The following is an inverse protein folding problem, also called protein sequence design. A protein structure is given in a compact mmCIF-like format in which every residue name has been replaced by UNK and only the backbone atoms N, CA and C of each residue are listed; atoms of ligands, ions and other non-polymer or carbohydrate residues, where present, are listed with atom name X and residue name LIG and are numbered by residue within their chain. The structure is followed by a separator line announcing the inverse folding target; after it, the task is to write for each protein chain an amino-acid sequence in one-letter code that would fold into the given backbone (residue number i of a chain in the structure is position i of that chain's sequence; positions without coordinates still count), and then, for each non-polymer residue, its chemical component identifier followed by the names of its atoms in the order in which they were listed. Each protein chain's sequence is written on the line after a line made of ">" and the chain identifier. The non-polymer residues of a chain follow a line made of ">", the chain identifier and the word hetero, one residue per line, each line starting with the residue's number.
data_IF_738611034789
#
_entry.id   IF_738611034789
#
_cell.length_a   1.000
_cell.length_b   1.000
_cell.length_c   1.000
_cell.angle_alpha   90.00
_cell.angle_beta   90.00
_cell.angle_gamma   90.00
#
_symmetry.space_group_name_H-M   'P 1'
#
loop_
_entity.id
_entity.type
_entity.pdbx_description
1 polymer ?
#
# COMPACT_ATOMS: atom_id res chain seq x y z
N UNK A 1 -54.41 -53.45 -13.42
CA UNK A 1 -55.91 -53.11 -14.01
C UNK A 1 -57.17 -52.94 -12.84
N UNK A 2 -57.74 -52.14 -12.85
CA UNK A 2 -58.56 -51.92 -12.06
C UNK A 2 -58.19 -51.08 -10.29
N UNK A 3 -58.49 -50.42 -9.72
CA UNK A 3 -59.68 -49.06 -9.95
C UNK A 3 -59.64 -48.81 -8.49
N UNK A 4 -59.42 -46.87 -8.78
CA UNK A 4 -60.31 -46.38 -7.93
C UNK A 4 -61.46 -46.11 -8.02
N UNK A 5 -62.12 -45.97 -6.56
CA UNK A 5 -63.33 -45.47 -6.07
C UNK A 5 -63.65 -45.22 -4.33
N UNK A 6 -63.85 -43.88 -5.01
CA UNK A 6 -64.27 -42.77 -4.29
C UNK A 6 -65.39 -42.94 -2.90
N UNK A 7 -65.25 -42.45 -2.27
CA UNK A 7 -66.25 -41.54 -1.11
C UNK A 7 -65.70 -41.04 -0.04
N UNK A 8 -66.46 -40.03 0.00
CA UNK A 8 -66.21 -39.03 1.81
C UNK A 8 -67.72 -39.40 2.30
N UNK A 9 -68.50 -39.19 3.60
CA UNK A 9 -67.56 -38.72 4.70
C UNK A 9 -68.61 -38.96 6.35
N UNK A 10 -67.81 -39.46 7.12
CA UNK A 10 -69.10 -38.95 8.32
C UNK A 10 -68.23 -38.49 9.69
N UNK A 11 -68.16 -38.14 10.64
CA UNK A 11 -67.79 -37.14 12.06
C UNK A 11 -67.22 -38.01 12.77
N UNK A 12 -66.42 -37.26 13.97
CA UNK A 12 -66.43 -37.30 15.31
C UNK A 12 -65.65 -38.57 16.09
N UNK A 13 -64.35 -38.14 16.71
CA UNK A 13 -63.93 -37.97 17.86
C UNK A 13 -64.28 -39.09 19.31
N UNK A 14 -63.15 -39.78 20.03
CA UNK A 14 -62.79 -39.38 21.20
C UNK A 14 -61.27 -39.23 21.69
N UNK A 15 -60.62 -38.24 22.20
CA UNK A 15 -60.27 -37.96 23.20
C UNK A 15 -58.48 -38.61 23.38
N UNK A 16 -57.59 -37.41 23.52
CA UNK A 16 -56.40 -37.05 24.56
C UNK A 16 -55.70 -38.37 25.28
N UNK A 17 -54.52 -38.26 25.39
CA UNK A 17 -53.56 -38.27 26.41
C UNK A 17 -52.56 -37.81 25.96
N UNK A 18 -52.33 -36.82 26.85
CA UNK A 18 -51.29 -35.41 26.96
C UNK A 18 -49.74 -36.04 27.57
N UNK A 19 -48.61 -36.42 27.45
CA UNK A 19 -47.26 -36.34 28.21
C UNK A 19 -46.55 -35.12 28.16
N UNK A 20 -46.90 -34.01 29.05
CA UNK A 20 -46.30 -32.79 29.69
C UNK A 20 -44.31 -32.53 29.53
N UNK A 21 -44.41 -31.87 28.91
CA UNK A 21 -42.80 -31.71 29.25
C UNK A 21 -42.42 -30.71 29.73
N UNK A 22 -42.28 -30.10 31.22
CA UNK A 22 -41.92 -29.22 31.91
C UNK A 22 -40.70 -27.88 30.78
N UNK A 23 -41.46 -26.61 30.83
CA UNK A 23 -40.48 -25.52 30.08
C UNK A 23 -39.85 -25.42 31.21
N UNK A 24 -38.47 -24.71 31.22
CA UNK A 24 -37.88 -24.40 32.21
C UNK A 24 -37.62 -23.20 31.29
N UNK A 25 -37.92 -22.12 32.39
CA UNK A 25 -37.69 -20.96 31.51
C UNK A 25 -36.30 -20.08 32.38
N UNK A 26 -35.31 -20.28 31.81
CA UNK A 26 -34.12 -19.52 32.16
C UNK A 26 -34.22 -18.19 31.97
N UNK A 27 -34.29 -17.11 33.12
CA UNK A 27 -33.89 -15.85 32.17
C UNK A 27 -32.67 -15.63 32.05
N UNK A 28 -31.72 -15.49 31.24
CA UNK A 28 -30.27 -15.14 31.08
C UNK A 28 -30.07 -13.28 30.91
N UNK A 29 -30.03 -12.91 32.08
CA UNK A 29 -29.74 -11.22 32.51
C UNK A 29 -27.95 -11.38 31.23
N UNK A 30 -28.24 -10.92 30.74
CA UNK A 30 -27.01 -10.57 29.44
C UNK A 30 -26.76 -9.94 29.65
N UNK A 31 -26.16 -8.34 30.69
CA UNK A 31 -25.63 -6.94 30.02
C UNK A 31 -24.30 -7.34 29.31
N UNK A 32 -24.34 -6.94 28.10
CA UNK A 32 -22.99 -6.94 27.31
C UNK A 32 -22.96 -6.35 26.24
N UNK A 33 -22.03 -5.20 26.03
CA UNK A 33 -22.16 -4.12 24.79
C UNK A 33 -22.02 -4.66 23.92
N UNK A 34 -22.94 -4.50 22.65
CA UNK A 34 -22.90 -4.63 21.45
C UNK A 34 -21.44 -4.66 20.50
N UNK A 35 -20.50 -5.76 21.09
CA UNK A 35 -19.15 -5.63 20.15
C UNK A 35 -19.74 -5.41 18.46
N UNK A 36 -20.08 -4.38 17.57
CA UNK A 36 -20.14 -4.38 16.70
C UNK A 36 -19.79 -5.10 15.61
N UNK A 37 -20.33 -6.24 15.27
CA UNK A 37 -20.67 -7.26 14.35
C UNK A 37 -20.06 -6.69 12.80
N UNK A 38 -18.66 -6.91 12.79
CA UNK A 38 -18.28 -6.39 11.15
C UNK A 38 -18.65 -6.99 10.28
N UNK A 39 -19.67 -6.71 9.35
CA UNK A 39 -20.11 -7.37 8.20
C UNK A 39 -19.16 -8.16 7.53
N UNK A 40 -19.22 -9.46 7.17
CA UNK A 40 -18.41 -10.16 5.83
C UNK A 40 -19.17 -9.76 5.20
N UNK A 41 -17.65 -8.96 4.23
CA UNK A 41 -17.99 -8.11 2.90
C UNK A 41 -18.25 -9.06 1.56
N UNK A 42 -18.14 -10.54 1.87
CA UNK A 42 -18.18 -11.58 1.25
C UNK A 42 -19.17 -11.61 0.19
N UNK A 43 -20.04 -10.64 -0.09
CA UNK A 43 -21.39 -10.65 -1.60
C UNK A 43 -20.76 -9.92 -2.93
N UNK A 44 -20.20 -10.63 -3.81
CA UNK A 44 -20.16 -9.74 -5.39
C UNK A 44 -21.32 -9.10 -5.63
N UNK A 45 -22.60 -9.40 -4.89
CA UNK A 45 -23.74 -8.80 -5.35
C UNK A 45 -24.24 -7.79 -4.33
N UNK A 46 -23.61 -7.28 -3.42
CA UNK A 46 -23.82 -6.29 -2.64
C UNK A 46 -24.01 -4.80 -2.46
N UNK A 47 -23.17 -4.59 -3.61
CA UNK A 47 -22.91 -2.97 -3.79
C UNK A 47 -23.69 -2.69 -5.31
N UNK A 48 -24.44 -3.86 -6.06
CA UNK A 48 -24.97 -3.29 -7.58
C UNK A 48 -26.28 -2.68 -7.11
N UNK A 49 -26.48 -2.15 -5.93
CA UNK A 49 -27.59 -1.32 -5.82
C UNK A 49 -27.45 0.55 -5.95
N UNK A 50 -26.41 0.06 -5.17
CA UNK A 50 -25.71 1.82 -5.17
C UNK A 50 -24.59 1.86 -6.22
N UNK A 51 -25.51 3.55 -6.96
CA UNK A 51 -25.04 4.18 -7.87
C UNK A 51 -23.18 4.45 -7.59
N UNK A 52 -22.48 4.01 -8.08
CA UNK A 52 -20.75 5.11 -8.59
C UNK A 52 -20.98 6.25 -8.49
N UNK A 53 -21.88 6.91 -8.09
CA UNK A 53 -22.01 8.45 -8.47
C UNK A 53 -20.33 9.10 -7.79
N UNK A 54 -19.78 9.36 -8.13
CA UNK A 54 -18.53 9.94 -7.96
C UNK A 54 -18.51 11.39 -7.02
N UNK A 55 -19.95 11.64 -7.10
CA UNK A 55 -20.04 13.57 -6.92
C UNK A 55 -21.68 12.88 -5.86
N UNK A 56 -21.72 13.35 -4.64
CA UNK A 56 -22.58 13.24 -3.66
C UNK A 56 -23.08 14.95 -3.62
N UNK A 57 -24.88 14.66 -3.64
CA UNK A 57 -25.37 16.18 -3.65
C UNK A 57 -25.61 16.87 -2.32
N UNK A 58 -25.34 16.51 -2.06
CA UNK A 58 -25.11 17.83 -0.09
C UNK A 58 -23.96 18.14 -0.17
N UNK A 59 -23.51 19.72 0.35
CA UNK A 59 -21.88 20.24 0.27
C UNK A 59 -21.95 19.35 1.75
N UNK A 60 -22.56 18.76 2.76
CA UNK A 60 -21.97 17.79 3.61
C UNK A 60 -21.45 16.77 3.39
N UNK A 61 -21.91 16.08 2.44
CA UNK A 61 -21.67 14.69 1.85
C UNK A 61 -20.57 14.63 1.07
N UNK A 62 -19.87 13.74 1.33
CA UNK A 62 -18.51 12.95 0.65
C UNK A 62 -18.64 11.39 0.41
N UNK A 63 -18.23 11.24 -1.14
CA UNK A 63 -18.29 9.98 -1.30
C UNK A 63 -17.13 8.83 -0.33
N UNK A 64 -17.55 7.59 0.10
CA UNK A 64 -16.38 7.17 0.26
C UNK A 64 -16.33 5.37 -0.07
N UNK A 65 -15.93 4.76 -0.29
CA UNK A 65 -15.88 3.25 -0.49
C UNK A 65 -16.73 2.05 0.63
N UNK A 66 -16.78 3.10 1.42
CA UNK A 66 -17.18 2.07 2.78
C UNK A 66 -18.19 2.60 3.95
N UNK A 67 -19.37 3.25 3.04
CA UNK A 67 -19.82 4.32 3.24
C UNK A 67 -20.99 3.90 3.79
N UNK A 68 -21.48 2.39 2.93
CA UNK A 68 -22.98 1.55 3.48
C UNK A 68 -22.80 0.21 3.45
N UNK A 69 -23.88 -0.74 4.07
CA UNK A 69 -23.78 -2.29 4.56
C UNK A 69 -22.50 -2.00 5.86
N UNK A 70 -22.10 -1.73 6.50
CA UNK A 70 -21.35 -1.75 7.40
C UNK A 70 -19.94 -1.37 6.93
N UNK A 71 -19.57 -0.69 6.08
CA UNK A 71 -18.09 -0.57 5.69
C UNK A 71 -17.76 -1.29 4.13
N UNK A 72 -19.07 -1.88 3.39
CA UNK A 72 -18.60 -3.01 2.88
C UNK A 72 -18.59 -2.36 1.07
N UNK A 73 -19.38 -1.10 1.10
CA UNK A 73 -20.06 -0.65 0.06
C UNK A 73 -19.25 0.84 -0.56
N UNK A 74 -19.54 1.30 -1.17
CA UNK A 74 -18.92 2.77 -1.62
C UNK A 74 -20.56 3.62 -1.43
N UNK A 75 -20.76 5.01 -1.01
CA UNK A 75 -21.59 5.95 -0.92
C UNK A 75 -20.62 7.25 -0.27
N UNK A 76 -22.47 7.97 0.05
CA UNK A 76 -21.84 9.35 0.75
C UNK A 76 -21.86 9.15 1.59
N UNK A 77 -21.34 9.94 2.69
CA UNK A 77 -21.33 9.83 4.09
C UNK A 77 -21.38 11.55 4.59
N UNK A 78 -21.84 11.99 5.49
CA UNK A 78 -21.83 13.09 6.32
C UNK A 78 -20.54 13.77 6.88
N UNK A 79 -19.93 14.73 6.74
CA UNK A 79 -18.75 14.93 7.67
C UNK A 79 -18.16 16.39 7.55
N UNK A 80 -17.20 16.54 8.13
CA UNK A 80 -16.44 18.22 8.73
C UNK A 80 -15.77 18.17 7.10
N UNK A 81 -15.67 19.31 6.18
CA UNK A 81 -14.58 18.99 5.36
C UNK A 81 -13.56 19.69 5.93
N UNK A 82 -12.42 20.18 4.99
CA UNK A 82 -11.13 20.17 5.64
C UNK A 82 -11.07 21.77 6.14
N UNK A 83 -10.52 22.31 7.38
CA UNK A 83 -10.15 23.47 7.57
C UNK A 83 -11.56 23.59 9.03
N UNK A 84 -12.45 22.39 8.82
CA UNK A 84 -13.70 22.90 9.56
C UNK A 84 -12.95 22.11 11.35
N UNK A 85 -13.96 22.86 12.37
CA UNK A 85 -13.97 22.54 13.59
C UNK A 85 -14.23 21.06 14.22
N UNK A 86 -13.61 20.32 14.19
CA UNK A 86 -13.98 18.93 15.10
C UNK A 86 -13.77 19.30 16.28
N UNK A 87 -14.44 17.61 17.03
CA UNK A 87 -14.66 17.73 18.77
C UNK A 87 -15.11 18.77 19.48
N UNK A 88 -15.99 19.52 18.65
CA UNK A 88 -16.88 20.83 19.59
C UNK A 88 -17.49 20.06 20.05
N UNK A 89 -17.66 20.58 21.85
CA UNK A 89 -18.77 20.32 22.71
C UNK A 89 -20.11 20.63 22.31
N UNK A 90 -20.95 19.97 22.59
CA UNK A 90 -22.22 20.57 22.04
C UNK A 90 -23.02 21.50 23.22
N UNK A 91 -23.03 22.63 22.57
CA UNK A 91 -23.33 23.67 24.13
C UNK A 91 -25.16 24.21 23.54
N UNK A 92 -25.70 23.22 23.71
CA UNK A 92 -27.18 23.07 23.22
C UNK A 92 -27.93 22.42 24.41
N UNK A 93 -28.56 23.06 25.53
CA UNK A 93 -29.11 22.37 26.46
C UNK A 93 -30.50 21.99 26.40
N UNK A 94 -30.96 21.33 24.89
CA UNK A 94 -31.84 21.36 23.91
C UNK A 94 -31.82 19.62 23.74
N UNK A 95 -32.43 18.77 24.23
CA UNK A 95 -33.37 17.46 24.44
C UNK A 95 -31.84 16.28 24.11
N UNK A 96 -32.15 15.57 24.58
CA UNK A 96 -31.20 13.94 24.58
C UNK A 96 -31.25 13.34 23.25
N UNK A 97 -31.56 14.04 22.01
CA UNK A 97 -31.45 12.83 20.69
C UNK A 97 -30.67 13.78 20.12
N UNK A 98 -29.97 14.74 20.07
CA UNK A 98 -29.29 15.43 19.35
C UNK A 98 -27.98 14.78 18.95
N UNK A 99 -27.95 14.23 17.52
CA UNK A 99 -26.74 13.57 16.76
C UNK A 99 -25.24 13.80 17.61
N UNK A 100 -23.95 13.08 17.57
CA UNK A 100 -22.93 13.54 18.08
C UNK A 100 -22.85 14.17 16.31
N UNK A 101 -21.75 15.70 17.13
CA UNK A 101 -20.83 16.35 15.34
C UNK A 101 -20.57 15.29 15.10
N UNK A 102 -20.49 15.72 12.98
CA UNK A 102 -20.03 14.56 12.60
C UNK A 102 -18.76 13.95 12.57
N UNK A 103 -18.04 13.11 12.39
CA UNK A 103 -16.54 13.26 11.82
C UNK A 103 -15.98 13.72 10.81
N UNK A 104 -14.64 14.38 10.50
CA UNK A 104 -14.27 14.70 9.95
C UNK A 104 -14.26 13.65 8.23
N UNK A 105 -14.45 14.48 7.18
CA UNK A 105 -14.68 13.63 5.96
C UNK A 105 -13.71 12.64 5.66
N UNK A 106 -14.35 11.36 5.33
CA UNK A 106 -13.10 10.40 4.71
C UNK A 106 -12.08 11.31 4.13
N UNK A 107 -10.77 10.47 4.51
CA UNK A 107 -9.78 10.94 4.06
C UNK A 107 -8.94 12.14 4.64
N UNK A 108 -9.83 12.75 5.86
CA UNK A 108 -9.10 13.84 6.88
C UNK A 108 -9.27 13.00 7.97
N UNK A 109 -8.44 13.45 9.07
CA UNK A 109 -8.17 13.59 11.12
C UNK A 109 -8.81 14.63 11.45
N UNK A 110 -9.19 14.64 12.40
CA UNK A 110 -9.32 15.25 13.76
C UNK A 110 -7.69 15.65 13.59
N UNK A 111 -7.09 16.57 13.93
CA UNK A 111 -5.83 17.39 14.35
C UNK A 111 -5.25 18.71 15.15
N UNK A 112 -4.35 19.03 15.46
CA UNK A 112 -4.34 20.30 16.12
C UNK A 112 -4.89 21.35 15.88
N UNK A 113 -5.47 21.88 17.00
CA UNK A 113 -6.37 22.60 17.36
C UNK A 113 -7.61 22.83 17.18
N UNK A 114 -8.26 21.18 17.13
CA UNK A 114 -9.72 20.75 17.26
C UNK A 114 -9.93 20.82 15.12
N UNK A 115 -9.30 20.93 14.63
CA UNK A 115 -9.40 21.30 12.76
C UNK A 115 -8.67 19.92 12.40
N UNK A 116 -10.20 20.06 11.35
CA UNK A 116 -9.95 18.60 10.06
C UNK A 116 -8.84 19.11 9.22
N UNK A 117 -7.85 18.05 9.14
CA UNK A 117 -6.48 18.15 8.74
C UNK A 117 -6.56 16.95 7.33
N UNK A 118 -5.71 17.15 6.61
CA UNK A 118 -5.61 15.94 5.70
C UNK A 118 -4.88 14.81 5.99
N UNK A 119 -5.33 13.50 6.12
CA UNK A 119 -4.77 12.25 6.48
C UNK A 119 -3.93 11.93 5.19
N UNK A 120 -2.41 12.16 4.71
CA UNK A 120 -1.89 11.64 3.93
C UNK A 120 -1.29 10.00 3.99
N UNK A 121 -2.23 9.65 4.84
CA UNK A 121 -2.08 8.14 5.05
C UNK A 121 -2.90 7.37 4.26
N UNK A 122 -3.72 8.08 3.78
CA UNK A 122 -5.85 7.74 3.55
C UNK A 122 -5.30 8.57 2.20
N UNK A 123 -5.41 7.84 1.11
CA UNK A 123 -5.73 8.62 -0.28
C UNK A 123 -7.01 9.06 -0.93
N UNK A 124 -8.26 8.94 0.20
CA UNK A 124 -9.35 9.76 0.44
C UNK A 124 -8.56 11.22 0.32
N UNK A 125 -7.66 11.23 1.13
CA UNK A 125 -7.29 12.72 1.47
C UNK A 125 -6.83 13.90 0.00
N UNK A 126 -7.28 13.21 -1.02
CA UNK A 126 -6.64 13.69 -2.39
C UNK A 126 -7.85 14.58 -2.81
N UNK A 127 -8.94 14.43 -2.11
CA UNK A 127 -10.49 14.73 -3.07
C UNK A 127 -10.60 16.12 -1.67
N UNK A 128 -10.10 16.29 -1.19
CA UNK A 128 -9.84 17.57 -0.61
C UNK A 128 -9.04 18.46 -1.00
N UNK A 129 -8.16 18.39 -1.86
CA UNK A 129 -6.75 19.18 -2.40
C UNK A 129 -7.69 19.59 -3.69
N UNK A 130 -7.20 21.10 -3.64
CA UNK A 130 -7.47 21.85 -4.89
C UNK A 130 -6.37 21.57 -6.06
N UNK A 131 -6.81 20.69 -7.17
CA UNK A 131 -6.29 19.86 -8.37
C UNK A 131 -5.50 21.24 -9.39
N UNK A 132 -5.65 22.72 -8.99
CA UNK A 132 -5.19 23.66 -9.80
C UNK A 132 -3.72 24.04 -8.99
N UNK A 133 -3.55 23.43 -7.38
CA UNK A 133 -2.51 24.35 -7.24
C UNK A 133 -1.21 22.91 -7.23
N UNK A 134 -1.59 21.14 -7.25
CA UNK A 134 -1.13 20.74 -7.41
C UNK A 134 -0.75 19.37 -8.69
N UNK A 135 0.12 19.86 -9.75
CA UNK A 135 0.14 19.05 -10.96
C UNK A 135 0.13 17.63 -11.07
N UNK A 136 0.09 16.75 -9.61
CA UNK A 136 0.15 15.23 -9.81
C UNK A 136 -0.66 15.33 -8.40
N UNK A 137 -1.92 14.35 -8.76
CA UNK A 137 -2.66 14.01 -7.73
C UNK A 137 -2.68 12.80 -7.76
N UNK A 138 -2.35 11.50 -6.43
CA UNK A 138 -2.43 10.22 -6.38
C UNK A 138 -3.72 9.72 -6.66
N UNK A 139 -3.67 8.17 -7.22
CA UNK A 139 -4.63 7.92 -7.49
C UNK A 139 -5.46 6.90 -6.57
N UNK A 140 -6.60 6.51 -6.48
CA UNK A 140 -7.09 5.54 -5.43
C UNK A 140 -7.41 4.22 -5.64
N UNK A 141 -7.43 3.43 -4.92
CA UNK A 141 -7.93 1.99 -5.09
C UNK A 141 -9.54 2.44 -4.87
N UNK A 142 -10.02 1.33 -5.58
CA UNK A 142 -11.82 1.27 -4.75
C UNK A 142 -12.04 0.91 -3.75
N UNK A 143 -11.20 0.63 -2.95
CA UNK A 143 -11.12 1.12 -1.37
C UNK A 143 -10.54 2.72 -0.49
N UNK A 144 -10.22 2.96 -1.61
CA UNK A 144 -9.55 4.37 -0.63
C UNK A 144 -7.94 4.27 -0.11
N UNK A 145 -7.48 3.29 -0.71
CA UNK A 145 -6.06 3.10 0.16
C UNK A 145 -5.39 3.87 -1.59
N UNK A 146 -4.25 4.15 -1.65
CA UNK A 146 -3.40 4.20 -2.49
C UNK A 146 -3.43 3.44 -3.60
N UNK A 147 -3.40 2.96 -4.94
CA UNK A 147 -3.38 2.71 -5.60
C UNK A 147 -2.20 2.25 -5.65
N UNK A 148 -1.82 0.19 -6.44
CA UNK A 148 -0.53 -0.01 -5.74
C UNK A 148 0.61 0.76 -6.96
N UNK A 149 0.05 1.34 -8.02
CA UNK A 149 0.98 1.55 -9.37
C UNK A 149 0.24 3.49 -9.03
N UNK A 150 1.43 3.92 -9.19
CA UNK A 150 1.13 5.33 -9.42
C UNK A 150 2.12 5.88 -10.30
N UNK A 151 1.50 6.21 -11.96
CA UNK A 151 2.07 6.61 -12.44
C UNK A 151 2.41 8.30 -12.95
N UNK A 152 3.70 8.73 -13.17
CA UNK A 152 4.12 10.21 -13.49
C UNK A 152 4.21 10.67 -15.21
N UNK A 153 4.57 11.91 -15.54
CA UNK A 153 5.82 12.18 -16.72
C UNK A 153 4.69 11.81 -18.01
N UNK A 154 5.16 12.51 -18.79
CA UNK A 154 4.78 12.63 -20.11
C UNK A 154 5.00 10.88 -20.53
N UNK A 155 4.55 10.09 -22.08
CA UNK A 155 4.61 9.10 -22.32
C UNK A 155 6.10 8.65 -22.84
N UNK A 156 6.72 9.53 -22.84
CA UNK A 156 8.31 9.02 -23.52
C UNK A 156 9.16 8.84 -22.19
N UNK A 157 8.96 10.04 -21.22
CA UNK A 157 9.55 9.98 -19.66
C UNK A 157 9.15 9.43 -19.11
N UNK A 158 7.85 9.51 -18.84
CA UNK A 158 7.24 8.95 -17.78
C UNK A 158 7.68 7.52 -16.91
N UNK A 159 7.25 7.86 -15.99
CA UNK A 159 8.12 6.35 -15.09
C UNK A 159 6.43 6.36 -14.01
N UNK A 160 6.51 5.01 -14.05
CA UNK A 160 5.51 4.10 -13.02
C UNK A 160 6.18 3.68 -11.73
N UNK A 161 5.61 3.71 -10.76
CA UNK A 161 6.29 3.24 -9.25
C UNK A 161 5.18 2.52 -8.61
N UNK A 162 5.77 1.75 -7.75
CA UNK A 162 4.70 0.88 -6.83
C UNK A 162 4.99 1.78 -5.49
N UNK A 163 3.56 1.05 -4.73
CA UNK A 163 3.33 2.23 -3.47
C UNK A 163 2.69 1.28 -2.54
N UNK A 164 3.03 1.49 -1.22
CA UNK A 164 1.87 0.73 0.11
C UNK A 164 0.13 1.35 0.12
N UNK A 165 -0.16 0.45 0.63
CA UNK A 165 -1.85 1.14 0.69
C UNK A 165 -1.79 2.57 1.32
N UNK A 166 -0.67 2.99 1.71
CA UNK A 166 -0.40 4.20 3.08
C UNK A 166 0.19 5.40 2.35
N UNK A 167 0.53 4.73 1.11
CA UNK A 167 1.28 6.30 0.13
C UNK A 167 2.39 5.73 0.56
N UNK A 168 3.47 5.14 0.79
CA UNK A 168 4.64 5.40 0.46
C UNK A 168 5.43 4.26 -0.89
N UNK A 169 6.22 5.42 -1.30
CA UNK A 169 6.65 4.78 -2.37
C UNK A 169 7.64 3.34 -2.19
N UNK A 170 7.43 2.42 -2.72
CA UNK A 170 8.02 1.06 -2.27
C UNK A 170 8.83 0.53 -3.66
N UNK A 171 9.53 -0.40 -3.50
CA UNK A 171 10.82 -1.02 -4.74
C UNK A 171 9.36 -1.32 -5.95
N UNK A 172 9.72 -1.36 -7.21
CA UNK A 172 9.02 -1.64 -8.57
C UNK A 172 8.89 -0.46 -9.20
N UNK A 173 9.70 -0.47 -10.68
CA UNK A 173 9.48 1.00 -11.32
C UNK A 173 9.42 0.67 -12.79
N UNK A 174 8.80 0.96 -13.72
CA UNK A 174 8.76 0.62 -15.18
C UNK A 174 8.68 2.20 -16.26
N UNK A 175 8.97 1.86 -16.78
CA UNK A 175 8.84 3.06 -17.56
C UNK A 175 6.85 3.39 -18.61
N UNK A 176 6.28 4.27 -18.36
CA UNK A 176 5.18 4.42 -18.22
C UNK A 176 4.44 3.85 -18.88
N UNK A 177 5.30 3.62 -20.71
CA UNK A 177 4.99 2.60 -21.88
C UNK A 177 5.22 1.68 -21.72
N UNK A 178 5.71 1.03 -20.87
CA UNK A 178 6.08 -0.75 -20.45
C UNK A 178 5.18 -0.98 -18.97
N UNK A 179 4.32 -0.12 -18.60
CA UNK A 179 3.90 -0.55 -17.40
C UNK A 179 2.52 -1.11 -17.53
N UNK A 180 2.02 -1.52 -18.44
CA UNK A 180 0.51 -2.05 -19.14
C UNK A 180 0.57 -3.43 -17.92
N UNK A 181 1.68 -4.38 -17.69
CA UNK A 181 1.31 -5.51 -16.86
C UNK A 181 1.77 -5.07 -15.29
N UNK A 182 2.58 -3.64 -15.09
CA UNK A 182 2.55 -3.00 -13.78
C UNK A 182 1.13 -3.75 -12.73
N UNK A 183 1.29 -4.74 -11.87
CA UNK A 183 0.46 -4.83 -10.57
C UNK A 183 0.99 -4.41 -9.37
N UNK A 184 2.20 -4.55 -9.19
CA UNK A 184 3.07 -4.32 -7.98
C UNK A 184 2.73 -5.44 -7.03
N UNK A 185 1.91 -6.51 -7.54
CA UNK A 185 1.49 -7.65 -5.94
C UNK A 185 2.44 -7.83 -5.03
N UNK A 186 3.76 -8.54 -5.79
CA UNK A 186 5.19 -8.80 -5.31
C UNK A 186 5.44 -7.63 -4.06
N UNK A 187 5.85 -6.59 -4.64
CA UNK A 187 6.10 -5.45 -3.99
C UNK A 187 5.20 -4.68 -2.50
N UNK A 188 4.20 -5.05 -2.88
CA UNK A 188 2.84 -4.28 -2.01
C UNK A 188 3.07 -5.54 -1.17
N UNK A 189 2.90 -6.89 -1.68
CA UNK A 189 2.62 -8.01 -0.56
C UNK A 189 4.06 -7.68 0.18
N UNK A 190 4.79 -7.99 -0.21
CA UNK A 190 6.50 -8.14 0.59
C UNK A 190 6.12 -6.87 2.11
N UNK A 191 6.13 -5.78 1.49
CA UNK A 191 5.93 -4.50 1.90
C UNK A 191 4.89 -4.54 3.30
N UNK A 192 4.22 -5.31 3.06
CA UNK A 192 2.94 -5.45 4.35
C UNK A 192 3.32 -6.58 5.13
N UNK A 193 3.69 -7.66 4.53
CA UNK A 193 4.42 -8.36 5.77
C UNK A 193 5.99 -7.80 6.55
N UNK A 194 6.83 -6.79 5.98
CA UNK A 194 7.68 -6.25 6.75
C UNK A 194 7.43 -5.53 7.46
N UNK A 195 6.08 -4.44 7.28
CA UNK A 195 5.18 -3.87 8.52
C UNK A 195 4.52 -4.21 9.01
N UNK A 196 4.13 -5.52 9.04
CA UNK A 196 3.82 -6.45 10.21
C UNK A 196 4.88 -7.14 10.94
N UNK A 197 6.51 -7.02 10.45
CA UNK A 197 7.72 -7.06 11.36
C UNK A 197 8.04 -8.37 11.05
N UNK A 198 7.78 -9.00 10.10
CA UNK A 198 8.24 -9.98 9.32
C UNK A 198 9.49 -9.51 8.74
N UNK A 199 11.06 -9.96 9.32
CA UNK A 199 12.30 -9.79 8.99
C UNK A 199 12.52 -10.76 8.17
N UNK A 200 12.15 -12.37 7.85
CA UNK A 200 12.59 -13.17 7.19
C UNK A 200 11.94 -13.46 5.89
N UNK A 201 10.96 -12.38 5.45
CA UNK A 201 10.21 -12.90 4.06
C UNK A 201 11.35 -12.41 2.37
N UNK A 202 11.25 -13.76 2.09
CA UNK A 202 11.84 -14.02 0.95
C UNK A 202 11.14 -14.23 -0.47
N UNK A 203 10.13 -13.19 -0.48
CA UNK A 203 9.75 -13.37 -1.48
C UNK A 203 10.74 -12.54 -2.78
N UNK A 204 10.56 -13.00 -4.15
CA UNK A 204 11.19 -12.32 -5.19
C UNK A 204 10.39 -11.61 -6.26
N UNK A 205 10.41 -10.23 -6.31
CA UNK A 205 9.59 -9.16 -7.11
C UNK A 205 10.92 -9.19 -8.48
N UNK A 206 10.16 -8.97 -9.73
CA UNK A 206 10.11 -8.31 -10.85
C UNK A 206 9.83 -7.38 -10.47
N UNK A 207 11.34 -6.23 -11.62
CA UNK A 207 11.85 -5.24 -11.26
C UNK A 207 10.52 -3.89 -10.93
N UNK A 208 9.92 -4.60 -11.94
CA UNK A 208 8.41 -3.48 -11.89
C UNK A 208 7.22 -3.88 -10.38
N UNK A 209 7.83 -5.07 -10.19
CA UNK A 209 7.13 -5.22 -8.84
C UNK A 209 6.27 -5.89 -8.99
N UNK A 210 5.97 -6.55 -9.80
CA UNK A 210 4.89 -8.33 -9.74
C UNK A 210 6.26 -9.33 -9.39
N UNK A 211 5.23 -10.28 -9.02
CA UNK A 211 6.32 -12.01 -8.50
C UNK A 211 6.75 -12.20 -9.41
N UNK A 212 8.47 -12.94 -9.15
CA UNK A 212 8.70 -13.92 -9.93
C UNK A 212 7.89 -15.30 -10.08
N UNK A 213 8.18 -15.75 -11.16
CA UNK A 213 7.34 -17.04 -11.25
C UNK A 213 8.01 -18.02 -9.81
N UNK A 214 8.70 -18.18 -9.53
CA UNK A 214 9.50 -18.71 -8.71
C UNK A 214 9.47 -18.11 -7.07
N UNK A 215 8.85 -18.57 -6.25
CA UNK A 215 8.61 -18.27 -4.93
C UNK A 215 8.67 -19.03 -4.13
N UNK A 216 9.73 -18.93 -2.85
CA UNK A 216 9.80 -19.52 -1.50
C UNK A 216 9.50 -18.63 -0.66
N UNK A 217 8.85 -18.44 0.21
CA UNK A 217 8.54 -18.24 1.32
C UNK A 217 8.31 -19.21 2.57
N UNK A 218 8.70 -19.03 3.94
CA UNK A 218 8.31 -19.74 5.29
C UNK A 218 8.28 -21.20 5.11
N UNK A 219 9.66 -21.47 4.12
CA UNK A 219 9.97 -22.78 4.33
C UNK A 219 9.12 -23.80 3.18
N UNK A 220 8.02 -23.28 2.22
CA UNK A 220 7.71 -23.47 1.08
C UNK A 220 7.66 -22.69 -0.03
N UNK A 221 7.99 -23.69 -0.90
CA UNK A 221 7.93 -22.99 -2.70
C UNK A 221 6.79 -23.33 -3.44
N UNK A 222 6.92 -22.16 -4.57
CA UNK A 222 5.66 -22.80 -5.27
C UNK A 222 5.61 -22.02 -6.65
N UNK A 223 5.28 -22.04 -7.87
CA UNK A 223 5.42 -21.12 -8.86
C UNK A 223 3.63 -20.22 -9.40
N UNK A 224 4.12 -18.87 -8.58
CA UNK A 224 3.35 -17.82 -8.78
C UNK A 224 3.01 -17.95 -9.80
N UNK A 225 1.54 -16.70 -10.19
CA UNK A 225 1.35 -16.33 -11.02
C UNK A 225 1.99 -15.14 -11.34
N UNK A 226 2.55 -14.28 -12.09
CA UNK A 226 3.18 -13.11 -11.50
C UNK A 226 2.24 -11.95 -10.90
N UNK A 227 0.85 -11.91 -11.52
CA UNK A 227 0.09 -10.34 -11.20
C UNK A 227 -0.13 -10.73 -10.25
N UNK A 228 -0.60 -11.57 -9.38
CA UNK A 228 -1.00 -11.93 -7.75
C UNK A 228 -0.68 -12.88 -7.11
N UNK A 229 0.84 -13.95 -6.98
CA UNK A 229 1.45 -14.44 -6.43
C UNK A 229 0.61 -15.93 -6.05
N UNK A 230 -0.39 -15.86 -6.39
CA UNK A 230 -1.51 -17.23 -6.42
C UNK A 230 -0.46 -18.41 -7.27
N UNK A 231 -0.53 -19.74 -6.93
CA UNK A 231 -0.04 -20.74 -7.26
C UNK A 231 -0.84 -20.88 -8.65
N UNK A 232 0.07 -20.98 -9.35
CA UNK A 232 0.13 -21.16 -11.06
C UNK A 232 -0.88 -22.80 -11.14
N UNK A 233 -2.40 -22.68 -11.67
CA UNK A 233 -2.86 -24.11 -11.66
C UNK A 233 -2.31 -25.40 -12.21
N UNK A 234 -2.67 -26.10 -12.11
CA UNK A 234 -1.58 -27.57 -12.41
C UNK A 234 -0.04 -27.89 -11.56
N UNK A 235 -0.15 -26.77 -10.82
CA UNK A 235 1.47 -26.57 -10.68
C UNK A 235 0.73 -27.44 -9.03
N UNK A 236 2.02 -27.76 -7.90
CA UNK A 236 2.32 -28.02 -6.59
C UNK A 236 3.68 -27.60 -5.93
N UNK A 237 2.77 -26.66 -4.52
CA UNK A 237 4.00 -26.11 -4.07
C UNK A 237 4.90 -27.82 -3.29
N UNK A 238 6.12 -27.30 -2.97
CA UNK A 238 6.99 -28.28 -2.64
C UNK A 238 7.78 -27.86 -1.23
N UNK A 239 9.02 -28.15 -0.32
CA UNK A 239 9.48 -28.07 0.87
C UNK A 239 10.59 -26.73 0.22
N UNK A 240 10.86 -26.40 1.07
CA UNK A 240 12.38 -25.68 0.52
C UNK A 240 13.25 -26.26 0.02
N UNK A 241 13.56 -27.32 0.76
CA UNK A 241 15.09 -28.36 0.26
C UNK A 241 14.72 -29.00 -1.01
N UNK A 242 13.18 -28.73 -2.32
CA UNK A 242 12.66 -29.28 -2.64
C UNK A 242 12.35 -28.66 -4.04
N UNK A 243 12.51 -26.94 -3.91
CA UNK A 243 12.37 -25.88 -4.71
C UNK A 243 12.77 -26.15 -6.50
N UNK A 244 13.78 -26.63 -6.50
CA UNK A 244 14.57 -27.15 -7.69
C UNK A 244 13.75 -28.35 -8.69
N UNK A 245 12.45 -28.77 -7.98
CA UNK A 245 11.47 -29.82 -8.32
C UNK A 245 10.34 -29.08 -9.18
N UNK A 246 10.51 -28.00 -8.77
CA UNK A 246 8.92 -26.67 -9.19
C UNK A 246 9.35 -26.86 -10.78
N UNK A 247 8.18 -26.72 -11.87
CA UNK A 247 8.41 -26.56 -13.31
C UNK A 247 8.51 -25.12 -13.67
N UNK A 248 8.36 -24.13 -13.11
CA UNK A 248 9.06 -22.73 -13.07
C UNK A 248 10.67 -22.59 -12.90
N UNK A 249 11.45 -23.63 -12.16
CA UNK A 249 12.65 -23.29 -12.06
C UNK A 249 13.46 -23.31 -13.06
N UNK A 250 14.35 -22.91 -13.14
CA UNK A 250 15.65 -23.07 -14.03
C UNK A 250 16.53 -22.79 -13.41
N UNK A 251 17.83 -23.63 -13.72
CA UNK A 251 19.37 -23.45 -13.74
C UNK A 251 19.60 -22.10 -13.66
N UNK A 252 19.43 -21.71 -15.17
CA UNK A 252 19.96 -20.56 -15.77
C UNK A 252 19.97 -19.59 -15.32
N UNK A 253 18.33 -19.13 -15.08
CA UNK A 253 18.30 -18.06 -14.38
C UNK A 253 18.34 -18.28 -12.70
N UNK A 254 17.94 -19.55 -12.20
CA UNK A 254 17.70 -19.33 -10.59
C UNK A 254 19.53 -19.72 -9.97
N UNK A 255 19.94 -20.03 -10.61
CA UNK A 255 21.22 -20.80 -10.33
C UNK A 255 21.40 -22.15 -9.13
N UNK A 256 21.76 -22.30 -8.15
CA UNK A 256 21.44 -23.30 -7.25
C UNK A 256 21.51 -22.68 -6.18
N UNK A 257 21.21 -21.68 -5.96
CA UNK A 257 20.47 -21.10 -4.36
C UNK A 257 19.41 -20.35 -4.45
N UNK A 258 18.55 -20.39 -3.86
CA UNK A 258 16.81 -19.40 -4.25
C UNK A 258 17.63 -17.90 -4.10
N UNK A 259 18.38 -17.51 -2.80
CA UNK A 259 18.55 -16.49 -2.12
C UNK A 259 19.71 -16.10 -3.13
N UNK A 260 19.49 -14.74 -3.85
CA UNK A 260 20.65 -14.14 -4.55
C UNK A 260 22.13 -13.33 -3.55
N UNK A 261 22.81 -13.30 -4.26
CA UNK A 261 23.78 -12.30 -3.07
C UNK A 261 23.89 -11.60 -2.24
N UNK A 262 23.45 -10.34 -2.60
CA UNK A 262 23.00 -9.40 -1.47
C UNK A 262 21.90 -9.98 -0.26
N UNK A 263 20.93 -10.81 -1.11
CA UNK A 263 19.87 -11.24 0.34
C UNK A 263 20.56 -12.31 0.87
N UNK A 264 21.35 -13.04 0.84
CA UNK A 264 22.41 -14.29 1.54
C UNK A 264 23.34 -13.59 2.39
N UNK A 265 23.31 -11.80 2.18
CA UNK A 265 24.49 -11.51 3.03
C UNK A 265 23.64 -10.63 3.62
N UNK A 266 22.46 -10.18 3.37
CA UNK A 266 21.46 -9.36 4.58
C UNK A 266 21.19 -10.66 5.75
N UNK A 267 20.81 -11.53 5.41
CA UNK A 267 19.90 -12.75 5.70
C UNK A 267 21.31 -12.98 6.56
N UNK A 268 22.12 -13.48 6.22
CA UNK A 268 23.69 -13.72 7.13
C UNK A 268 23.75 -12.51 8.22
N UNK A 269 23.45 -11.55 8.07
CA UNK A 269 23.98 -10.43 8.79
C UNK A 269 22.45 -10.64 10.27
N UNK A 270 21.89 -10.98 9.79
CA UNK A 270 20.47 -10.86 10.52
C UNK A 270 20.76 -12.01 11.38
N UNK A 271 20.97 -13.42 10.69
CA UNK A 271 21.34 -14.19 11.51
C UNK A 271 22.50 -14.26 12.76
N UNK A 272 23.44 -13.04 12.35
CA UNK A 272 24.87 -13.06 13.49
C UNK A 272 24.17 -12.09 13.84
N UNK A 273 22.99 -10.74 14.35
CA UNK A 273 22.53 -9.64 14.93
C UNK A 273 21.81 -10.55 15.95
N UNK A 274 21.08 -11.91 16.17
CA UNK A 274 20.36 -12.53 16.54
C UNK A 274 21.09 -12.89 17.59
N UNK A 275 22.43 -13.75 17.09
CA UNK A 275 22.96 -14.48 17.96
C UNK A 275 24.29 -13.49 18.88
N UNK A 276 24.09 -12.39 18.46
CA UNK A 276 25.01 -11.65 19.95
C UNK A 276 23.60 -10.94 20.68
N UNK A 277 22.26 -10.82 20.38
CA UNK A 277 21.24 -10.17 21.09
C UNK A 277 21.23 -11.62 21.87
N UNK A 278 20.87 -12.65 21.56
CA UNK A 278 20.72 -14.06 22.57
C UNK A 278 22.20 -14.29 23.49
N UNK A 279 23.04 -14.03 22.61
CA UNK A 279 24.47 -13.83 23.84
C UNK A 279 24.45 -12.52 24.99
N UNK A 280 23.61 -12.08 24.98
CA UNK A 280 23.38 -10.58 25.81
C UNK A 280 23.76 -9.41 25.29
N UNK A 281 24.92 -9.34 24.02
CA UNK A 281 25.36 -8.03 23.48
C UNK A 281 24.69 -7.10 23.13
N UNK A 282 24.45 -6.12 23.68
CA UNK A 282 23.62 -5.01 22.97
C UNK A 282 24.19 -3.60 22.32
N UNK A 283 23.66 -3.20 21.11
CA UNK A 283 24.72 -1.80 20.64
C UNK A 283 25.27 -2.61 19.44
N UNK A 284 25.67 -3.95 18.73
CA UNK A 284 26.57 -4.24 17.72
C UNK A 284 25.85 -3.52 16.80
N UNK A 285 26.39 -2.72 16.10
CA UNK A 285 26.41 -2.34 15.06
C UNK A 285 27.07 -2.87 13.62
N UNK A 286 26.08 -2.98 12.71
CA UNK A 286 26.60 -3.64 11.26
C UNK A 286 25.74 -2.82 10.28
N UNK A 287 27.03 -2.57 9.75
CA UNK A 287 26.53 -2.00 7.90
C UNK A 287 25.40 -3.01 7.27
N UNK A 288 23.93 -2.40 7.61
CA UNK A 288 23.50 -2.80 6.65
C UNK A 288 22.89 -3.10 5.06
N UNK A 289 23.34 -4.57 5.07
CA UNK A 289 22.86 -4.56 3.64
C UNK A 289 22.01 -4.46 3.03
N UNK A 290 21.61 -3.53 2.40
CA UNK A 290 20.35 -3.38 1.87
C UNK A 290 19.88 -3.80 0.00
N UNK A 291 19.43 -4.65 0.14
CA UNK A 291 18.86 -5.05 -0.74
C UNK A 291 16.98 -4.97 -1.35
N UNK A 292 17.30 -4.87 -2.47
CA UNK A 292 15.98 -4.67 -3.28
C UNK A 292 15.09 -5.96 -2.99
N UNK A 293 13.85 -5.68 -3.72
CA UNK A 293 12.97 -6.64 -3.63
C UNK A 293 13.29 -8.02 -4.68
N UNK A 294 13.51 -7.71 -5.80
CA UNK A 294 14.37 -8.33 -6.69
C UNK A 294 15.97 -9.13 -6.55
N UNK A 295 16.37 -9.03 -4.91
CA UNK A 295 17.16 -9.13 -4.74
C UNK A 295 18.70 -8.43 -5.36
N UNK A 296 18.50 -7.51 -6.45
CA UNK A 296 19.49 -6.83 -6.36
C UNK A 296 19.83 -5.59 -5.16
N UNK A 297 21.16 -4.95 -5.56
CA UNK A 297 21.60 -4.25 -4.31
C UNK A 297 20.80 -3.13 -4.00
N UNK A 298 20.56 -2.31 -3.25
CA UNK A 298 19.44 -1.34 -2.19
C UNK A 298 20.32 -0.02 -3.10
N UNK A 299 19.56 1.04 -2.51
CA UNK A 299 19.78 2.51 -3.25
C UNK A 299 20.93 3.38 -2.41
N UNK A 300 22.35 2.49 -1.67
CA UNK A 300 22.91 3.01 -0.84
C UNK A 300 23.70 2.18 -0.37
N UNK A 301 24.68 1.96 0.28
CA UNK A 301 26.04 1.45 0.44
C UNK A 301 26.29 2.23 2.02
N UNK A 302 26.70 1.52 2.85
CA UNK A 302 27.35 2.29 4.48
C UNK A 302 28.82 2.19 4.23
N UNK A 303 29.93 2.47 4.21
CA UNK A 303 30.91 2.52 4.29
C UNK A 303 31.60 3.52 5.18
N UNK A 304 32.39 3.25 6.53
CA UNK A 304 33.09 4.18 7.21
C UNK A 304 31.69 5.29 7.69
N UNK A 305 32.38 6.34 7.83
CA UNK A 305 31.00 7.60 8.20
C UNK A 305 30.59 8.25 6.63
N UNK A 306 30.57 7.55 5.67
CA UNK A 306 29.93 8.07 4.72
C UNK A 306 29.02 7.21 3.56
N UNK A 307 27.87 7.28 3.28
CA UNK A 307 26.76 6.17 2.56
C UNK A 307 26.87 6.75 1.11
N UNK A 308 27.66 5.78 0.27
CA UNK A 308 27.46 6.23 -1.27
C UNK A 308 26.51 5.40 -1.76
N UNK A 309 25.55 6.54 -3.11
CA UNK A 309 24.66 5.78 -4.22
C UNK A 309 24.81 4.21 -4.74
N UNK A 310 23.95 3.39 -4.78
CA UNK A 310 24.46 2.28 -5.45
C UNK A 310 23.46 2.04 -6.60
N UNK A 311 24.26 1.17 -7.68
CA UNK A 311 23.22 0.76 -9.01
C UNK A 311 22.89 -0.77 -8.27
N UNK A 312 22.14 -1.38 -8.92
CA UNK A 312 21.55 -2.65 -8.72
C UNK A 312 22.67 -4.10 -8.93
N UNK A 313 24.10 -3.50 -9.37
CA UNK A 313 24.91 -4.67 -9.59
C UNK A 313 26.12 -4.33 -8.23
N UNK A 314 25.39 -3.17 -7.35
CA UNK A 314 26.38 -2.93 -5.92
C UNK A 314 27.30 -1.73 -6.40
N UNK A 315 27.83 -1.58 -7.82
CA UNK A 315 28.83 -0.48 -8.21
C UNK A 315 28.26 0.32 -7.81
N UNK A 316 29.52 1.58 -6.67
CA UNK A 316 28.54 2.84 -6.35
C UNK A 316 28.86 4.06 -7.59
N UNK A 317 27.79 4.53 -7.49
CA UNK A 317 27.76 6.00 -8.77
C UNK A 317 28.11 7.26 -8.01
N UNK A 318 29.02 7.02 -8.11
CA UNK A 318 29.95 8.18 -8.15
C UNK A 318 29.71 9.77 -8.96
N UNK A 319 29.78 10.86 -8.56
CA UNK A 319 29.99 11.15 -7.12
C UNK A 319 29.46 11.04 -6.01
N UNK A 320 27.86 10.40 -6.11
CA UNK A 320 26.70 10.50 -4.71
C UNK A 320 26.99 10.01 -4.04
N UNK A 321 27.27 10.82 -2.85
CA UNK A 321 27.30 10.51 -1.33
C UNK A 321 27.17 11.50 -0.11
N UNK A 322 26.33 10.94 1.07
CA UNK A 322 26.03 11.75 1.85
C UNK A 322 27.13 11.17 3.01
N UNK A 323 27.20 12.14 4.18
CA UNK A 323 27.23 12.05 5.68
C UNK A 323 25.98 11.27 6.72
N UNK A 324 26.62 10.27 7.16
CA UNK A 324 25.54 9.85 7.91
C UNK A 324 24.84 10.58 9.29
N UNK A 325 25.37 11.57 9.00
CA UNK A 325 24.21 12.53 9.95
C UNK A 325 23.02 13.28 9.23
N UNK A 326 23.50 13.32 7.77
CA UNK A 326 22.39 13.67 6.58
C UNK A 326 21.59 12.38 5.53
N UNK A 327 21.83 11.15 6.31
CA UNK A 327 21.44 9.82 5.61
C UNK A 327 19.70 9.90 5.96
N UNK A 328 19.35 10.54 6.57
CA UNK A 328 17.67 10.40 6.21
C UNK A 328 16.98 10.79 5.36
N UNK A 329 17.97 12.13 5.18
CA UNK A 329 17.34 13.07 3.33
C UNK A 329 17.91 12.38 2.48
N UNK A 330 18.56 11.83 2.15
CA UNK A 330 19.56 10.61 1.07
C UNK A 330 18.38 9.46 1.00
N UNK A 331 18.07 9.62 -0.18
CA UNK A 331 17.39 8.44 -1.19
C UNK A 331 18.04 8.09 -2.90
N UNK A 332 18.88 8.48 -2.86
CA UNK A 332 19.61 8.45 -4.22
C UNK A 332 18.79 8.36 -5.38
N UNK A 333 17.66 8.80 -5.85
CA UNK A 333 16.61 8.68 -6.87
C UNK A 333 17.06 9.19 -7.91
N UNK A 334 17.71 10.53 -7.73
CA UNK A 334 18.78 10.91 -9.19
C UNK A 334 20.03 10.50 -9.71
N UNK A 335 20.51 9.84 -8.63
CA UNK A 335 21.76 9.42 -9.06
C UNK A 335 21.59 7.78 -10.06
N UNK A 336 20.33 7.10 -9.18
CA UNK A 336 20.25 5.98 -9.93
C UNK A 336 19.63 6.44 -11.34
N UNK A 337 18.26 7.28 -11.23
CA UNK A 337 18.14 7.99 -12.38
C UNK A 337 19.09 8.44 -13.76
N UNK A 338 19.79 8.87 -13.47
CA UNK A 338 20.99 8.91 -14.28
C UNK A 338 21.67 7.73 -14.83
N UNK A 339 22.05 7.40 -14.36
CA UNK A 339 22.33 5.94 -14.62
C UNK A 339 21.53 4.88 -15.35
N UNK A 340 20.06 5.02 -14.65
CA UNK A 340 18.67 4.62 -15.66
C UNK A 340 19.05 4.66 -16.98
N UNK A 341 18.47 6.18 -17.22
CA UNK A 341 18.76 6.84 -18.80
C UNK A 341 19.60 6.61 -19.64
N UNK A 342 20.85 6.67 -19.30
CA UNK A 342 22.28 6.13 -19.95
C UNK A 342 22.04 4.63 -20.43
N UNK A 343 21.37 3.86 -19.55
CA UNK A 343 21.24 2.30 -19.95
C UNK A 343 20.48 2.57 -21.53
N UNK A 344 19.25 3.62 -21.46
CA UNK A 344 18.81 3.35 -22.72
C UNK A 344 18.83 4.35 -23.58
N UNK A 345 20.34 4.70 -23.86
CA UNK A 345 20.59 6.00 -24.50
C UNK A 345 20.32 7.39 -24.58
N UNK A 346 19.61 7.26 -22.89
CA UNK A 346 19.41 8.88 -23.45
C UNK A 346 20.13 9.59 -21.93
N UNK A 347 19.78 10.85 -21.80
CA UNK A 347 20.33 11.47 -21.05
C UNK A 347 19.54 12.21 -20.05
N UNK A 348 19.93 12.17 -18.56
CA UNK A 348 18.83 12.91 -17.27
C UNK A 348 19.17 14.40 -17.76
N UNK A 349 17.90 15.13 -18.12
CA UNK A 349 17.98 16.93 -17.70
C UNK A 349 17.76 16.82 -17.24
N UNK A 350 17.24 16.72 -15.72
CA UNK A 350 17.44 17.21 -14.24
C UNK A 350 18.55 17.56 -13.49
N UNK A 351 19.32 18.18 -12.75
CA UNK A 351 20.23 18.07 -11.94
C UNK A 351 19.72 17.23 -10.91
N UNK A 352 20.94 16.71 -10.05
CA UNK A 352 20.99 15.72 -9.28
C UNK A 352 21.81 16.85 -7.90
N UNK A 353 21.60 16.41 -6.82
CA UNK A 353 22.31 16.72 -5.71
C UNK A 353 23.75 15.89 -5.74
N UNK A 354 24.48 16.43 -4.94
CA UNK A 354 25.94 15.53 -4.19
C UNK A 354 25.66 14.20 -3.90
N UNK A 355 24.10 14.35 -2.71
CA UNK A 355 23.58 13.36 -2.30
C UNK A 355 22.87 12.29 -3.00
N UNK A 356 22.97 12.36 -4.53
CA UNK A 356 22.09 11.59 -5.03
C UNK A 356 20.39 11.78 -5.16
N UNK A 357 20.13 12.98 -4.73
CA UNK A 357 18.67 13.54 -4.49
C UNK A 357 18.43 14.07 -5.84
N UNK A 358 17.43 14.87 -6.26
CA UNK A 358 16.61 15.94 -7.19
C UNK A 358 17.08 17.07 -6.78
N UNK A 359 17.70 17.72 -7.50
CA UNK A 359 17.99 19.46 -6.57
C UNK A 359 16.19 19.51 -6.89
N UNK A 360 15.49 20.41 -5.97
CA UNK A 360 14.33 20.69 -5.60
C UNK A 360 13.76 21.96 -7.01
N UNK A 361 14.64 23.10 -7.23
CA UNK A 361 14.43 24.21 -8.01
C UNK A 361 15.46 24.19 -8.51
N UNK A 362 14.78 24.05 -9.95
CA UNK A 362 15.95 24.36 -11.24
C UNK A 362 15.09 24.88 -12.12
N UNK A 363 16.73 25.30 -13.09
CA UNK A 363 16.25 26.33 -14.24
C UNK A 363 16.60 25.28 -15.39
N UNK A 364 15.93 26.08 -16.36
CA UNK A 364 15.52 26.13 -17.87
C UNK A 364 15.83 26.51 -18.65
N UNK A 365 16.63 27.37 -19.13
CA UNK A 365 16.72 28.74 -20.02
C UNK A 365 16.12 29.84 -19.44
N UNK A 366 16.63 29.99 -18.40
CA UNK A 366 16.12 31.02 -17.48
C UNK A 366 14.75 31.00 -16.33
N UNK A 367 14.00 30.17 -17.06
CA UNK A 367 12.53 29.71 -16.53
C UNK A 367 12.93 28.78 -15.39
N UNK A 368 12.57 29.01 -14.15
CA UNK A 368 12.14 28.19 -12.46
C UNK A 368 11.04 27.12 -12.73
N UNK A 369 11.49 25.69 -12.30
CA UNK A 369 10.93 25.48 -12.48
C UNK A 369 11.27 24.30 -10.96
N UNK A 370 10.12 23.34 -10.11
CA UNK A 370 9.72 22.45 -9.63
C UNK A 370 10.04 21.18 -9.70
N UNK A 371 10.77 20.32 -9.13
CA UNK A 371 10.86 18.87 -9.24
C UNK A 371 10.71 18.29 -7.83
N UNK A 372 9.46 16.92 -7.78
CA UNK A 372 9.79 16.26 -6.73
C UNK A 372 11.10 14.87 -6.81
N UNK A 373 10.96 14.97 -5.04
CA UNK A 373 12.05 13.65 -4.62
C UNK A 373 11.96 12.46 -5.78
N UNK A 374 10.94 12.10 -6.45
CA UNK A 374 10.48 11.04 -7.56
C UNK A 374 11.56 11.65 -8.82
N UNK A 375 12.00 12.56 -9.08
CA UNK A 375 12.07 13.18 -10.41
C UNK A 375 11.17 13.73 -11.51
N UNK A 376 10.11 14.02 -10.96
CA UNK A 376 9.49 14.93 -12.36
C UNK A 376 9.03 16.59 -11.72
N UNK A 377 8.82 17.20 -12.82
CA UNK A 377 8.52 18.49 -13.01
C UNK A 377 7.11 18.98 -12.05
N UNK A 378 6.60 19.12 -11.20
CA UNK A 378 5.28 19.89 -10.41
C UNK A 378 4.61 21.30 -10.56
N UNK A 379 5.85 22.43 -10.96
CA UNK A 379 5.47 23.24 -10.98
C UNK A 379 6.62 23.87 -12.00
N UNK A 380 6.28 24.90 -13.04
CA UNK A 380 6.59 25.25 -14.35
C UNK A 380 6.85 27.03 -13.76
N UNK A 381 7.71 27.99 -13.94
CA UNK A 381 7.22 29.66 -14.16
C UNK A 381 7.21 29.73 -12.69
N UNK A 382 8.06 29.89 -11.63
CA UNK A 382 8.40 29.77 -10.57
C UNK A 382 9.23 31.34 -10.10
N UNK A 383 9.06 31.83 -8.90
CA UNK A 383 9.90 32.58 -8.66
C UNK A 383 11.35 31.87 -7.80
N UNK A 384 11.95 32.21 -7.50
CA UNK A 384 13.56 32.19 -6.85
C UNK A 384 13.27 31.66 -5.35
N UNK A 385 12.02 32.28 -4.60
CA UNK A 385 11.93 32.14 -3.62
C UNK A 385 10.95 31.22 -3.02
N UNK A 386 10.26 30.40 -4.00
CA UNK A 386 9.04 29.20 -4.07
C UNK A 386 10.05 27.81 -3.30
N UNK A 387 9.08 27.60 -2.14
CA UNK A 387 8.98 26.17 -1.98
C UNK A 387 8.16 25.58 -2.43
N UNK A 388 9.51 24.06 -3.09
CA UNK A 388 8.60 23.50 -4.13
C UNK A 388 7.87 22.16 -3.16
N UNK A 389 8.17 22.08 -2.44
CA UNK A 389 7.44 21.37 -1.12
C UNK A 389 5.65 21.87 -1.32
N UNK A 390 5.35 22.96 -1.53
CA UNK A 390 3.44 23.22 -1.93
C UNK A 390 2.76 22.47 -3.41
N UNK A 391 3.77 22.37 -3.91
CA UNK A 391 3.62 21.83 -5.42
C UNK A 391 3.61 20.00 -5.18
N UNK A 392 3.55 19.46 -4.07
CA UNK A 392 3.85 18.26 -3.71
C UNK A 392 2.62 17.43 -2.45
N UNK A 393 2.03 16.84 -3.11
CA UNK A 393 1.51 15.97 -2.30
C UNK A 393 1.41 15.83 -1.26
N UNK A 394 1.24 15.90 -0.17
CA UNK A 394 1.71 15.52 1.36
C UNK A 394 2.91 15.97 2.13
N UNK A 395 3.66 16.81 1.24
CA UNK A 395 4.82 17.48 1.52
C UNK A 395 4.88 18.47 2.88
N UNK A 396 3.79 19.14 2.80
CA UNK A 396 3.10 19.97 4.21
C UNK A 396 2.86 19.33 5.77
N UNK A 397 2.60 18.15 5.66
CA UNK A 397 1.57 17.70 7.04
C UNK A 397 2.17 16.97 7.91
#
# INVERSE_FOLDING_TARGET
>A
MCQFVHSRPRKMVPETCIRGVQVLLLLLLLGEGAAQIVPKCDSTLGCLVYPVQAACSAPDEFWSPSATHGGCCPGCVRGLPLGALCNEPSNTTESPESSPNPPCAPGLVCGLGNVCRLNTANCLSTYHVATDTIGWVPQCDSRGQYAPKQCRGDRLSGRCFCYSAEGKRIFGTSWRNQAQNMTCACSRRRADLEAEGRFDVTLHCTQDGNYEELQCDRGVCWCAVPQTGMQQPGTRAFPEDLWFLLPCYNETLHGVQYLRRCESMAFSQILQRKQFIIRGHSGVTFTNIICNYDGSYGQYVIEGQEAACTWRDGTKLSPYKSSLRTLAAMNCNCAQDEKLFATVGRTLELACEGNGNYVPLQSRNGVLFCVNPDGFIVAENVSDQTDCNQFIFGANV
#
